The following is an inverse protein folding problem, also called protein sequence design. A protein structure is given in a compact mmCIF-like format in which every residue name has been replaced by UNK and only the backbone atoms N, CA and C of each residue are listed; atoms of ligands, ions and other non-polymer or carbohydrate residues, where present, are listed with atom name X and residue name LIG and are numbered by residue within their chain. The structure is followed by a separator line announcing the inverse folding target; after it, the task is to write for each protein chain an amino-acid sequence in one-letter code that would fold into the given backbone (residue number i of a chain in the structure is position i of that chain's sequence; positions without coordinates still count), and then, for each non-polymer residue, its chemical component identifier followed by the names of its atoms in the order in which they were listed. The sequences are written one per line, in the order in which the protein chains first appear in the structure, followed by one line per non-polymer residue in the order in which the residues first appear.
data_IF_143628178211
#
_entry.id   IF_143628178211
#
_cell.length_a   1.000
_cell.length_b   1.000
_cell.length_c   1.000
_cell.angle_alpha   90.00
_cell.angle_beta   90.00
_cell.angle_gamma   90.00
#
_symmetry.space_group_name_H-M   'P 1'
#
loop_
_entity.id
_entity.type
_entity.pdbx_description
1 polymer ?
#
# COMPACT_ATOMS: atom_id res chain seq x y z
N UNK A 1 18.44 42.54 24.36
CA UNK A 1 19.00 42.29 23.39
C UNK A 1 20.16 40.29 23.18
N UNK A 2 18.48 39.56 23.11
CA UNK A 2 19.20 38.04 23.38
C UNK A 2 19.59 37.38 22.16
N UNK A 3 20.27 36.95 21.67
CA UNK A 3 20.96 36.05 20.35
C UNK A 3 20.71 34.54 20.50
N UNK A 4 19.59 34.31 20.22
CA UNK A 4 19.32 32.60 19.76
C UNK A 4 20.70 32.38 19.20
N UNK A 5 21.32 31.06 19.35
CA UNK A 5 22.48 30.50 19.46
C UNK A 5 21.43 29.66 17.97
N UNK A 6 21.40 29.33 16.80
CA UNK A 6 21.52 28.64 15.72
C UNK A 6 22.18 27.20 15.96
N UNK A 7 21.74 26.32 16.40
CA UNK A 7 22.20 24.88 16.07
C UNK A 7 21.83 24.36 14.67
N UNK A 8 22.84 23.58 14.00
CA UNK A 8 22.55 23.24 12.77
C UNK A 8 22.26 22.01 12.63
N UNK A 9 20.96 21.89 11.92
CA UNK A 9 19.90 20.68 11.64
C UNK A 9 21.07 19.89 11.14
N UNK A 10 21.59 18.81 11.63
CA UNK A 10 22.27 17.84 11.14
C UNK A 10 21.54 16.78 9.73
N UNK A 11 21.83 16.98 8.99
CA UNK A 11 21.72 16.59 7.99
C UNK A 11 21.88 14.71 8.06
N UNK A 12 20.26 14.11 8.40
CA UNK A 12 20.39 12.28 8.21
C UNK A 12 20.82 11.78 6.51
N UNK A 13 21.74 12.35 6.63
CA UNK A 13 22.54 11.64 4.78
C UNK A 13 23.16 10.33 5.78
N UNK A 14 23.05 9.84 6.19
CA UNK A 14 23.84 8.22 6.87
C UNK A 14 23.46 7.58 5.82
N UNK A 15 24.29 6.61 4.72
CA UNK A 15 24.13 6.03 3.58
C UNK A 15 23.58 4.87 3.92
N UNK A 16 22.40 4.00 3.97
CA UNK A 16 21.85 2.97 4.24
C UNK A 16 22.15 2.33 2.69
N UNK A 17 23.17 1.71 2.61
CA UNK A 17 23.36 0.89 1.32
C UNK A 17 22.30 -0.42 1.59
N UNK A 18 21.07 -0.18 1.20
CA UNK A 18 20.17 -1.05 0.64
C UNK A 18 20.44 -2.12 -0.34
N UNK A 19 21.33 -2.87 0.17
CA UNK A 19 20.96 -4.16 -0.06
C UNK A 19 19.97 -4.88 -1.01
N UNK A 20 19.65 -4.83 -2.16
CA UNK A 20 18.49 -5.43 -2.89
C UNK A 20 18.30 -6.66 -2.75
N UNK A 21 17.92 -7.32 -1.80
CA UNK A 21 17.22 -8.43 -1.33
C UNK A 21 16.41 -8.83 -2.27
N UNK A 22 17.06 -9.32 -3.04
CA UNK A 22 15.83 -10.28 -4.44
C UNK A 22 15.20 -10.97 -3.87
N UNK A 23 13.86 -10.67 -3.09
CA UNK A 23 12.53 -11.64 -2.62
C UNK A 23 12.14 -12.16 -3.48
N UNK A 24 12.55 -13.57 -3.68
CA UNK A 24 11.70 -14.31 -4.32
C UNK A 24 10.97 -15.06 -4.02
N UNK A 25 9.60 -14.63 -4.30
CA UNK A 25 8.69 -14.99 -3.87
C UNK A 25 8.49 -16.55 -4.17
N UNK A 26 8.45 -17.30 -2.80
CA UNK A 26 8.68 -18.69 -2.99
C UNK A 26 7.00 -19.21 -2.51
N UNK A 27 6.27 -19.39 -3.46
CA UNK A 27 5.15 -20.36 -3.04
C UNK A 27 4.87 -20.61 -1.85
N UNK A 28 3.82 -20.67 -0.84
CA UNK A 28 4.18 -22.07 0.48
C UNK A 28 3.12 -23.66 -0.39
N UNK A 29 4.28 -23.96 -0.59
CA UNK A 29 3.67 -25.55 -0.85
C UNK A 29 3.77 -25.89 0.36
N UNK A 30 2.67 -26.26 0.79
CA UNK A 30 2.29 -26.96 2.24
C UNK A 30 3.26 -28.16 2.43
N UNK A 31 4.00 -28.36 3.69
CA UNK A 31 4.80 -29.25 3.99
C UNK A 31 3.89 -30.68 3.94
N UNK A 32 4.33 -31.67 3.63
CA UNK A 32 4.09 -32.81 3.42
C UNK A 32 4.02 -33.61 4.50
N UNK A 33 2.82 -34.00 4.54
CA UNK A 33 2.39 -35.22 6.03
C UNK A 33 2.53 -36.38 5.06
N UNK A 34 3.31 -37.41 5.73
CA UNK A 34 3.14 -38.68 5.26
C UNK A 34 2.09 -39.15 5.70
N UNK A 35 1.12 -39.67 4.92
CA UNK A 35 0.09 -40.71 5.86
C UNK A 35 -0.77 -41.27 4.39
N UNK A 36 -0.31 -42.45 4.28
CA UNK A 36 -1.11 -43.13 3.26
C UNK A 36 -2.40 -43.37 3.20
N UNK A 37 -2.88 -42.06 2.23
CA UNK A 37 -4.62 -42.51 1.87
C UNK A 37 -4.50 -42.73 0.28
N UNK A 38 -4.88 -43.60 -0.63
CA UNK A 38 -4.48 -43.92 -1.52
C UNK A 38 -5.96 -42.66 -2.22
N UNK A 39 -5.63 -42.01 -2.16
CA UNK A 39 -6.81 -40.69 -2.81
C UNK A 39 -6.53 -41.14 -4.51
N UNK A 40 -8.19 -41.79 -4.62
CA UNK A 40 -8.01 -42.27 -6.46
C UNK A 40 -8.09 -40.57 -6.90
N UNK A 41 -7.36 -40.65 -7.74
CA UNK A 41 -6.81 -39.47 -8.52
C UNK A 41 -8.06 -39.00 -8.82
N UNK A 42 -8.90 -38.67 -8.91
CA UNK A 42 -9.79 -37.70 -9.75
C UNK A 42 -9.00 -37.52 -11.37
N UNK A 43 -9.12 -38.54 -12.39
CA UNK A 43 -8.63 -38.60 -13.79
C UNK A 43 -8.97 -37.06 -14.13
N UNK A 44 -8.51 -35.94 -13.89
CA UNK A 44 -8.51 -34.88 -14.75
C UNK A 44 -9.03 -35.22 -16.14
N UNK A 45 -10.59 -34.61 -16.52
CA UNK A 45 -11.04 -34.78 -17.38
C UNK A 45 -10.07 -33.97 -18.38
N UNK A 46 -10.18 -34.67 -20.04
CA UNK A 46 -8.77 -34.45 -20.68
C UNK A 46 -9.03 -32.79 -21.36
N UNK A 47 -10.45 -32.41 -20.96
CA UNK A 47 -10.51 -31.01 -21.07
C UNK A 47 -9.87 -30.30 -19.78
N UNK A 48 -9.83 -30.47 -19.02
CA UNK A 48 -9.17 -29.54 -17.22
C UNK A 48 -7.75 -29.06 -18.17
N UNK A 49 -7.15 -30.51 -18.74
CA UNK A 49 -5.96 -30.30 -18.64
C UNK A 49 -4.95 -30.07 -19.78
N UNK A 50 -6.03 -29.88 -21.22
CA UNK A 50 -6.02 -29.36 -22.20
C UNK A 50 -6.28 -27.46 -21.80
N UNK A 51 -7.13 -26.75 -21.14
CA UNK A 51 -7.60 -25.63 -20.89
C UNK A 51 -6.10 -25.31 -19.80
N UNK A 52 -5.51 -25.98 -19.04
CA UNK A 52 -4.54 -25.42 -18.16
C UNK A 52 -3.69 -24.99 -19.53
N UNK A 53 -3.17 -26.13 -20.29
CA UNK A 53 -2.13 -25.80 -21.46
C UNK A 53 -2.39 -24.60 -22.05
N UNK A 54 -3.56 -24.43 -22.54
CA UNK A 54 -3.77 -23.15 -23.32
C UNK A 54 -3.94 -21.94 -22.52
N UNK A 55 -3.93 -22.01 -21.01
CA UNK A 55 -3.92 -20.65 -20.13
C UNK A 55 -2.34 -20.48 -20.02
N UNK A 56 -1.48 -21.42 -19.50
CA UNK A 56 0.03 -21.74 -19.96
C UNK A 56 0.44 -20.88 -21.38
N UNK A 57 0.19 -21.56 -22.39
CA UNK A 57 0.61 -21.08 -23.46
C UNK A 57 0.32 -19.89 -23.94
N UNK A 58 -0.91 -19.30 -23.32
CA UNK A 58 -1.47 -18.04 -23.65
C UNK A 58 -0.48 -16.86 -22.37
N UNK A 59 -0.32 -17.03 -21.02
CA UNK A 59 0.62 -16.04 -20.01
C UNK A 59 2.19 -16.44 -20.64
N UNK A 60 2.63 -17.68 -21.59
CA UNK A 60 3.92 -17.47 -21.94
C UNK A 60 4.36 -16.89 -23.59
N UNK A 61 3.05 -16.48 -24.16
CA UNK A 61 2.93 -15.48 -25.52
C UNK A 61 2.87 -14.50 -24.78
N UNK A 62 1.97 -14.11 -23.93
CA UNK A 62 1.90 -12.59 -23.41
C UNK A 62 3.70 -12.35 -22.35
N UNK A 63 3.83 -13.07 -21.64
CA UNK A 63 5.19 -12.96 -21.47
C UNK A 63 6.29 -12.52 -22.12
N UNK A 64 6.61 -13.53 -22.86
CA UNK A 64 7.63 -12.75 -24.52
C UNK A 64 6.87 -11.78 -25.18
N UNK A 65 5.39 -11.45 -25.33
CA UNK A 65 5.19 -10.26 -26.10
C UNK A 65 5.47 -9.12 -25.46
N UNK A 66 5.06 -8.79 -23.40
CA UNK A 66 5.90 -8.17 -22.95
C UNK A 66 7.16 -7.73 -22.98
N UNK A 67 8.13 -8.67 -22.98
CA UNK A 67 9.40 -9.07 -22.65
C UNK A 67 10.26 -8.26 -24.29
N UNK A 68 9.66 -8.36 -25.70
CA UNK A 68 10.12 -7.74 -26.22
C UNK A 68 9.34 -6.66 -26.67
N UNK A 69 8.26 -5.89 -25.78
CA UNK A 69 7.82 -4.50 -26.37
C UNK A 69 8.68 -3.45 -26.35
N UNK A 70 9.23 -2.87 -27.72
CA UNK A 70 9.54 -1.66 -27.61
C UNK A 70 8.19 -0.73 -27.79
N UNK A 71 8.74 0.27 -26.35
CA UNK A 71 7.81 1.99 -26.35
C UNK A 71 8.03 2.33 -27.90
N UNK A 72 6.56 2.92 -28.03
CA UNK A 72 6.05 3.79 -29.50
C UNK A 72 7.36 4.81 -29.28
N UNK A 73 8.03 5.32 -30.47
CA UNK A 73 8.57 6.43 -30.95
C UNK A 73 7.72 7.62 -30.56
N UNK A 74 8.14 8.44 -29.46
CA UNK A 74 7.18 9.54 -29.30
C UNK A 74 7.82 10.80 -30.38
N UNK A 75 7.13 11.79 -31.03
CA UNK A 75 7.20 13.26 -31.13
C UNK A 75 8.16 13.65 -30.21
N UNK A 76 8.87 14.65 -30.63
CA UNK A 76 9.45 15.34 -29.68
C UNK A 76 8.82 16.45 -29.20
N UNK A 77 7.35 16.73 -29.69
CA UNK A 77 6.49 17.59 -29.05
C UNK A 77 5.49 16.96 -27.67
N UNK A 78 5.33 15.61 -27.94
CA UNK A 78 4.65 15.16 -27.22
C UNK A 78 5.55 14.69 -26.07
N UNK A 79 7.01 14.30 -25.97
CA UNK A 79 7.46 13.96 -25.31
C UNK A 79 8.00 15.39 -23.97
N UNK A 80 7.69 16.34 -24.88
CA UNK A 80 8.11 17.65 -23.92
C UNK A 80 6.40 17.68 -23.06
N UNK A 81 5.39 16.83 -23.41
CA UNK A 81 3.83 17.58 -22.92
C UNK A 81 3.53 16.47 -21.99
N UNK A 82 4.54 15.45 -22.21
CA UNK A 82 4.87 14.10 -20.74
C UNK A 82 5.43 14.61 -19.81
N UNK A 83 6.63 15.27 -20.15
CA UNK A 83 7.75 15.64 -19.18
C UNK A 83 7.16 16.90 -18.58
N UNK A 84 6.04 17.73 -19.09
CA UNK A 84 5.76 18.78 -18.30
C UNK A 84 4.49 18.28 -17.37
N UNK A 85 4.14 17.48 -17.94
CA UNK A 85 2.66 17.02 -17.28
C UNK A 85 3.00 16.14 -16.15
N UNK A 86 3.81 15.17 -16.07
CA UNK A 86 4.55 14.77 -15.11
C UNK A 86 5.47 15.03 -14.19
N UNK A 87 6.22 16.73 -14.39
CA UNK A 87 6.50 17.47 -13.25
C UNK A 87 5.38 18.32 -12.91
N UNK A 88 4.30 18.38 -13.41
CA UNK A 88 3.08 19.17 -12.42
C UNK A 88 2.66 17.94 -11.24
N UNK A 89 1.87 17.13 -12.09
CA UNK A 89 1.87 15.90 -10.79
C UNK A 89 2.73 15.48 -9.96
N UNK A 90 3.95 15.51 -10.49
CA UNK A 90 4.91 15.24 -8.91
C UNK A 90 4.69 16.68 -8.33
N UNK A 91 4.84 17.83 -8.61
CA UNK A 91 4.66 18.42 -7.88
C UNK A 91 3.38 18.94 -6.73
N UNK A 92 2.06 18.18 -7.64
CA UNK A 92 0.78 17.97 -6.79
C UNK A 92 0.61 16.91 -5.76
N UNK A 93 1.22 15.95 -6.15
CA UNK A 93 1.48 14.70 -5.27
C UNK A 93 2.52 15.41 -3.94
N UNK A 94 3.59 16.19 -3.89
CA UNK A 94 4.74 16.55 -2.70
C UNK A 94 3.70 17.32 -2.08
N UNK A 95 2.89 18.25 -2.88
CA UNK A 95 1.99 19.14 -1.66
C UNK A 95 1.05 18.30 -1.76
N UNK A 96 0.27 17.33 -1.53
CA UNK A 96 -0.46 16.52 -1.29
C UNK A 96 -0.07 15.92 0.10
N UNK A 97 1.04 15.63 0.07
CA UNK A 97 2.44 14.67 1.27
C UNK A 97 2.45 15.18 2.17
N UNK A 98 3.07 16.57 2.19
CA UNK A 98 3.45 17.38 3.25
C UNK A 98 1.90 17.78 3.77
N UNK A 99 1.00 18.30 2.97
CA UNK A 99 -0.51 18.71 3.66
C UNK A 99 -0.78 17.18 4.68
N UNK A 100 -0.69 16.43 4.14
CA UNK A 100 -1.43 15.18 5.04
C UNK A 100 -0.18 14.88 6.18
N UNK A 101 1.05 15.14 5.98
CA UNK A 101 2.45 15.15 6.92
C UNK A 101 2.19 15.99 8.00
N UNK A 102 1.88 17.05 8.00
CA UNK A 102 1.55 18.45 8.78
C UNK A 102 0.11 17.72 9.35
N UNK A 103 -1.26 17.47 8.79
CA UNK A 103 -2.27 16.95 9.97
C UNK A 103 -2.17 16.15 10.42
N UNK A 104 -1.36 15.37 9.89
CA UNK A 104 -1.06 13.99 11.60
C UNK A 104 0.14 14.50 12.14
N UNK A 105 1.31 14.89 12.39
CA UNK A 105 1.79 15.86 12.96
C UNK A 105 1.31 16.87 14.23
N UNK A 106 0.38 17.41 13.97
CA UNK A 106 -1.29 18.27 14.16
C UNK A 106 -2.14 17.10 15.47
N UNK A 107 -2.58 15.95 14.77
CA UNK A 107 -3.29 15.00 15.34
C UNK A 107 -2.38 14.85 16.39
N UNK A 108 -1.08 14.28 16.61
CA UNK A 108 -0.19 13.74 17.27
C UNK A 108 0.03 14.70 18.52
N UNK A 109 0.18 16.00 17.72
CA UNK A 109 0.26 17.47 19.06
C UNK A 109 -0.45 17.46 19.88
N UNK A 110 -1.73 17.45 19.26
CA UNK A 110 -3.08 17.31 19.68
C UNK A 110 -3.75 16.62 20.78
N UNK A 111 -3.43 15.30 20.57
CA UNK A 111 -3.45 13.94 20.89
C UNK A 111 -2.58 14.14 22.48
N UNK A 112 -0.83 14.68 22.37
CA UNK A 112 -0.57 14.76 23.16
C UNK A 112 -0.79 15.89 24.29
N UNK A 113 -1.17 16.80 24.20
CA UNK A 113 -1.87 18.12 24.52
C UNK A 113 -2.67 17.39 25.51
N UNK A 114 -3.59 16.78 24.87
CA UNK A 114 -4.94 16.27 25.64
C UNK A 114 -4.77 15.31 26.84
N UNK A 115 -3.65 14.21 26.55
CA UNK A 115 -3.34 13.61 27.45
C UNK A 115 -3.07 14.24 28.70
N UNK A 116 -2.00 15.44 28.42
CA UNK A 116 -1.82 15.71 29.11
C UNK A 116 -2.48 16.62 30.10
N UNK A 117 -3.28 17.33 29.85
CA UNK A 117 -4.53 18.45 30.30
C UNK A 117 -5.45 16.90 31.32
N UNK A 118 -5.63 15.95 31.25
CA UNK A 118 -5.81 15.03 31.90
C UNK A 118 -5.66 15.05 33.29
N UNK A 119 -6.47 15.11 34.62
CA UNK A 119 -6.70 15.40 35.76
C UNK A 119 -5.98 14.61 36.22
N UNK A 120 -5.86 13.35 36.20
CA UNK A 120 -5.11 12.68 37.15
C UNK A 120 -3.88 11.70 36.20
N UNK A 121 -2.26 11.38 36.78
CA UNK A 121 -2.27 10.57 36.33
C UNK A 121 -2.30 9.23 35.93
N UNK A 122 -2.64 8.72 36.56
CA UNK A 122 -3.67 7.32 36.20
C UNK A 122 -3.99 7.18 35.08
N UNK A 123 -4.68 8.17 34.55
CA UNK A 123 -5.70 8.44 33.48
C UNK A 123 -4.48 8.42 32.23
N UNK A 124 -3.42 9.50 32.39
CA UNK A 124 -2.71 9.59 31.54
C UNK A 124 -1.77 8.90 31.44
N UNK A 125 -1.56 7.49 32.14
CA UNK A 125 -0.61 6.21 31.65
C UNK A 125 -1.87 5.40 31.40
N UNK A 126 -2.89 5.13 31.38
CA UNK A 126 -4.08 4.10 30.74
C UNK A 126 -3.79 4.85 29.28
N UNK A 127 -4.33 6.28 29.09
CA UNK A 127 -4.59 6.71 27.48
C UNK A 127 -3.19 7.05 26.98
N UNK A 128 -2.08 6.51 27.39
CA UNK A 128 -1.09 6.26 26.55
C UNK A 128 -0.47 4.60 25.81
N UNK A 129 -1.49 3.88 26.34
CA UNK A 129 -1.48 2.45 26.26
C UNK A 129 -1.94 2.09 24.62
N UNK A 130 -1.36 1.69 24.22
CA UNK A 130 -1.98 0.83 23.09
C UNK A 130 -3.22 -0.21 23.00
N UNK A 131 -3.95 0.16 22.47
CA UNK A 131 -4.93 -0.94 22.11
C UNK A 131 -5.40 -1.66 21.03
N UNK A 132 -5.23 -3.19 21.45
CA UNK A 132 -5.18 -4.27 20.65
C UNK A 132 -6.52 -4.22 19.37
N UNK A 133 -7.61 -3.45 20.01
CA UNK A 133 -9.04 -3.55 19.32
C UNK A 133 -8.75 -2.55 18.22
N UNK A 134 -8.11 -1.84 17.64
CA UNK A 134 -8.09 -0.21 17.31
C UNK A 134 -8.47 0.06 15.52
N UNK A 135 -8.83 -1.80 15.40
CA UNK A 135 -9.34 -1.09 13.59
C UNK A 135 -10.08 -2.28 13.45
N UNK A 136 -11.75 -1.81 13.79
CA UNK A 136 -12.58 -2.72 13.76
C UNK A 136 -12.70 -3.34 12.26
N UNK A 137 -12.95 -4.64 12.27
CA UNK A 137 -13.04 -5.62 11.53
C UNK A 137 -13.81 -5.57 10.03
N UNK A 138 -14.80 -4.71 10.04
CA UNK A 138 -15.84 -3.92 9.18
C UNK A 138 -15.13 -2.87 9.03
N UNK A 139 -13.79 -2.32 8.19
CA UNK A 139 -13.62 -1.31 7.52
C UNK A 139 -14.47 -0.81 6.31
N UNK A 140 -15.15 0.05 6.06
CA UNK A 140 -15.44 -0.52 4.67
C UNK A 140 -14.55 0.92 3.46
N UNK A 141 -14.05 -0.01 2.54
CA UNK A 141 -13.71 0.95 1.81
C UNK A 141 -13.90 1.59 0.21
N UNK A 142 -14.08 2.97 0.18
CA UNK A 142 -15.06 3.63 -0.65
C UNK A 142 -15.44 2.62 -1.90
N UNK A 143 -16.08 2.76 -2.31
CA UNK A 143 -16.76 1.76 -3.62
C UNK A 143 -16.63 3.27 -5.11
N UNK A 144 -15.86 2.60 -6.04
CA UNK A 144 -16.16 3.89 -7.26
C UNK A 144 -17.67 3.81 -7.33
N UNK A 145 -18.53 3.30 -7.13
CA UNK A 145 -19.91 3.59 -7.10
C UNK A 145 -20.85 3.08 -6.12
N UNK A 146 -21.30 4.50 -5.38
CA UNK A 146 -22.34 4.28 -4.18
C UNK A 146 -23.23 2.79 -4.22
N UNK A 147 -23.30 2.01 -3.37
CA UNK A 147 -24.21 1.12 -3.44
C UNK A 147 -25.43 1.73 -2.50
N UNK A 148 -26.70 1.41 -3.61
CA UNK A 148 -28.30 2.19 -3.53
C UNK A 148 -28.73 1.55 -2.07
N UNK A 149 -28.23 0.41 -1.49
CA UNK A 149 -28.84 0.06 -0.05
C UNK A 149 -27.78 0.88 0.89
N UNK A 150 -26.30 1.04 0.90
CA UNK A 150 -25.63 1.97 1.75
C UNK A 150 -26.64 3.54 1.96
N UNK A 151 -27.46 4.06 0.80
CA UNK A 151 -27.71 5.27 0.93
C UNK A 151 -29.10 5.12 1.76
N UNK A 152 -29.86 4.05 1.33
CA UNK A 152 -31.36 3.85 1.97
C UNK A 152 -31.59 3.98 3.27
N UNK A 153 -30.59 3.51 3.74
CA UNK A 153 -30.53 3.48 5.35
C UNK A 153 -30.14 4.88 5.99
N UNK A 154 -29.50 5.78 5.51
CA UNK A 154 -29.17 7.04 5.72
C UNK A 154 -30.36 7.71 6.04
N UNK A 155 -31.29 7.89 5.02
CA UNK A 155 -32.02 8.49 4.32
C UNK A 155 -34.10 8.02 4.95
N UNK A 156 -33.53 7.09 5.84
CA UNK A 156 -34.55 6.74 6.27
C UNK A 156 -34.86 7.28 8.19
N UNK A 157 -35.47 8.56 7.42
CA UNK A 157 -35.52 9.68 9.04
C UNK A 157 -36.88 10.03 8.66
#
# INVERSE_FOLDING_TARGET
MNRLVSLPLRSVSAVASQTMTLRVASFATAKEKDDGAKAKSKKGSKSETANLDRQVKSLVKHYYKMRTYEPPKLSEEKQKEYMEAAKEYSRQMTRLHHYYEQRLNDKIFLRDLAISALPTEALREQAKKTDPEQIPGKYFYPARKARFEDLSKELAW
#
